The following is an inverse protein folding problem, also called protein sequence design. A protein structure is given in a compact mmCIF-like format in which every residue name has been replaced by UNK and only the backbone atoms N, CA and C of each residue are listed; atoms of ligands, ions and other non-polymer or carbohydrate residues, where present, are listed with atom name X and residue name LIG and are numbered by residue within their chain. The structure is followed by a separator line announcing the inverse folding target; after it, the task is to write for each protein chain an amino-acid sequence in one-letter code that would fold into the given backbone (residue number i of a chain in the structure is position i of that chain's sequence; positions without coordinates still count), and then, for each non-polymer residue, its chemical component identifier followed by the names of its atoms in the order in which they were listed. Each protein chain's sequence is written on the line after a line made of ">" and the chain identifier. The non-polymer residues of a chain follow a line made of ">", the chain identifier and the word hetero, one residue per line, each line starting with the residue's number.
data_IF_525800990577
#
_entry.id   IF_525800990577
#
_cell.length_a   1.000
_cell.length_b   1.000
_cell.length_c   1.000
_cell.angle_alpha   90.00
_cell.angle_beta   90.00
_cell.angle_gamma   90.00
#
_symmetry.space_group_name_H-M   'P 1'
#
loop_
_entity.id
_entity.type
_entity.pdbx_description
1 polymer ?
#
# COMPACT_ATOMS: atom_id res chain seq x y z
N UNK A 1 11.09 6.08 -34.31
CA UNK A 1 10.67 4.77 -33.86
C UNK A 1 9.56 4.92 -32.12
N UNK A 2 8.87 4.06 -32.91
CA UNK A 2 7.44 4.19 -31.38
C UNK A 2 8.26 3.55 -30.53
N UNK A 3 8.95 4.18 -29.30
CA UNK A 3 9.28 3.53 -27.92
C UNK A 3 8.51 2.97 -27.66
N UNK A 4 6.92 2.94 -27.32
CA UNK A 4 6.23 1.84 -26.94
C UNK A 4 6.20 0.64 -27.38
N UNK A 5 6.70 0.09 -28.84
CA UNK A 5 6.77 -1.22 -29.12
C UNK A 5 7.84 -1.84 -29.12
N UNK A 6 8.64 -1.46 -27.80
CA UNK A 6 9.68 -1.68 -28.07
C UNK A 6 9.99 -2.10 -25.92
N UNK A 7 8.87 -2.15 -25.27
CA UNK A 7 8.91 -2.32 -23.54
C UNK A 7 8.22 -3.49 -23.43
N UNK A 8 8.55 -4.26 -22.27
CA UNK A 8 7.90 -5.59 -21.82
C UNK A 8 6.48 -5.31 -21.58
N UNK A 9 5.93 -6.01 -21.49
CA UNK A 9 4.34 -5.84 -21.07
C UNK A 9 4.74 -5.51 -19.03
N UNK A 10 5.27 -5.86 -18.35
CA UNK A 10 6.14 -5.36 -17.27
C UNK A 10 6.40 -3.96 -16.98
N UNK A 11 7.30 -3.50 -18.02
CA UNK A 11 7.48 -2.29 -18.16
C UNK A 11 6.14 -1.32 -18.55
N UNK A 12 5.16 -1.46 -19.60
CA UNK A 12 4.25 -1.16 -19.65
C UNK A 12 3.30 -0.98 -18.53
N UNK A 13 3.03 -1.97 -18.12
CA UNK A 13 2.17 -1.76 -16.53
C UNK A 13 3.07 -0.99 -15.29
N UNK A 14 4.25 -1.17 -15.43
CA UNK A 14 4.84 0.14 -14.50
C UNK A 14 4.29 1.38 -14.90
N UNK A 15 4.66 1.88 -16.28
CA UNK A 15 4.28 3.34 -17.28
C UNK A 15 3.11 3.37 -16.73
N UNK A 16 2.06 2.17 -16.88
CA UNK A 16 0.81 2.74 -16.30
C UNK A 16 0.22 3.26 -15.36
N UNK A 17 0.74 2.71 -14.17
CA UNK A 17 1.11 2.87 -12.90
C UNK A 17 1.44 4.70 -12.74
N UNK A 18 2.44 4.92 -13.07
CA UNK A 18 3.04 6.37 -13.06
C UNK A 18 2.28 6.95 -14.00
N UNK A 19 1.35 7.31 -15.12
CA UNK A 19 0.69 7.82 -15.99
C UNK A 19 -0.47 7.78 -15.21
N UNK A 20 -1.37 7.09 -14.75
CA UNK A 20 -3.10 6.73 -13.95
C UNK A 20 -2.41 8.17 -12.85
N UNK A 21 -1.05 7.58 -11.98
CA UNK A 21 -0.89 8.46 -10.82
C UNK A 21 -0.27 10.08 -11.29
N UNK A 22 -0.15 10.35 -11.96
CA UNK A 22 -0.05 11.40 -13.05
C UNK A 22 -1.40 12.33 -13.18
N UNK A 23 -1.73 11.70 -14.04
CA UNK A 23 -3.05 12.14 -15.04
C UNK A 23 -4.01 12.36 -14.00
N UNK A 24 -4.31 11.57 -12.53
CA UNK A 24 -5.13 12.12 -11.59
C UNK A 24 -5.22 13.43 -10.52
N UNK A 25 -3.73 13.04 -10.32
CA UNK A 25 -3.00 14.58 -10.06
C UNK A 25 -3.34 15.57 -10.37
N UNK A 26 -3.04 15.64 -11.63
CA UNK A 26 -3.28 16.67 -12.68
C UNK A 26 -4.69 17.16 -13.19
N UNK A 27 -5.21 16.27 -13.01
CA UNK A 27 -6.73 16.41 -13.30
C UNK A 27 -7.74 16.81 -12.22
N UNK A 28 -7.32 16.58 -11.23
CA UNK A 28 -7.76 17.27 -9.83
C UNK A 28 -6.84 18.63 -9.68
N UNK A 29 -6.13 18.64 -9.97
CA UNK A 29 -4.59 20.35 -10.25
C UNK A 29 -4.59 20.17 -8.76
N UNK A 30 -4.29 18.78 -8.09
CA UNK A 30 -3.82 18.63 -6.56
C UNK A 30 -3.18 17.52 -6.52
N UNK A 31 -2.23 17.17 -5.48
CA UNK A 31 -1.85 15.90 -5.27
C UNK A 31 0.07 15.77 -5.45
N UNK A 32 0.20 14.36 -5.24
CA UNK A 32 1.53 14.61 -5.01
C UNK A 32 1.88 13.45 -6.28
N UNK A 33 2.84 13.90 -7.34
CA UNK A 33 3.19 12.50 -7.94
C UNK A 33 4.61 12.24 -8.20
N UNK A 34 5.39 12.58 -7.31
CA UNK A 34 6.87 12.49 -7.46
C UNK A 34 6.90 10.94 -6.69
N UNK A 35 6.13 10.65 -5.51
CA UNK A 35 6.72 9.58 -4.94
C UNK A 35 5.65 8.87 -6.02
N UNK A 36 4.53 8.60 -6.40
CA UNK A 36 3.90 7.43 -7.53
C UNK A 36 4.97 6.96 -8.16
N UNK A 37 5.56 8.26 -9.15
CA UNK A 37 6.39 7.93 -10.41
C UNK A 37 7.81 6.79 -9.81
N UNK A 38 8.61 7.20 -8.29
CA UNK A 38 9.92 6.63 -8.31
C UNK A 38 9.03 5.09 -7.53
N UNK A 39 8.01 4.99 -7.12
CA UNK A 39 7.38 3.66 -6.05
C UNK A 39 6.40 2.57 -6.98
N UNK A 40 6.03 2.86 -8.71
CA UNK A 40 5.70 2.56 -9.34
C UNK A 40 6.23 0.61 -9.23
N UNK A 41 7.84 0.59 -9.74
CA UNK A 41 7.83 -0.58 -10.05
C UNK A 41 8.24 -1.18 -8.68
N UNK A 42 8.53 -0.81 -7.28
CA UNK A 42 8.21 -1.60 -6.63
C UNK A 42 6.49 -2.20 -6.04
N UNK A 43 5.87 -1.21 -6.07
CA UNK A 43 4.21 -1.33 -6.40
C UNK A 43 3.92 -2.29 -7.16
N UNK A 44 4.14 -2.34 -8.54
CA UNK A 44 3.80 -3.50 -9.63
C UNK A 44 4.63 -4.54 -8.62
N UNK A 45 5.58 -4.68 -8.29
CA UNK A 45 6.32 -6.45 -7.96
C UNK A 45 5.55 -6.87 -6.99
N UNK A 46 5.13 -5.71 -6.10
CA UNK A 46 4.33 -6.38 -4.58
C UNK A 46 2.91 -6.64 -4.73
N UNK A 47 2.56 -5.88 -5.44
CA UNK A 47 0.65 -6.14 -5.28
C UNK A 47 0.58 -7.34 -6.35
N UNK A 48 1.61 -7.49 -7.57
CA UNK A 48 1.23 -8.32 -8.68
C UNK A 48 2.16 -9.83 -8.68
N UNK A 49 3.35 -9.74 -7.98
CA UNK A 49 4.02 -10.97 -7.88
C UNK A 49 4.31 -11.45 -6.23
N UNK A 50 4.00 -10.58 -5.09
CA UNK A 50 4.61 -10.77 -3.95
C UNK A 50 3.90 -11.13 -3.18
N UNK A 51 2.40 -10.10 -2.95
CA UNK A 51 1.77 -10.22 -1.77
C UNK A 51 0.03 -11.38 -1.96
N UNK A 52 -0.05 -11.79 -0.98
CA UNK A 52 -1.59 -12.41 -0.82
C UNK A 52 -2.56 -11.52 -1.11
N UNK A 53 -3.45 -11.57 -2.01
CA UNK A 53 -4.65 -10.45 -1.56
C UNK A 53 -5.68 -10.89 -2.59
N UNK A 54 -6.90 -10.53 -2.16
CA UNK A 54 -8.41 -10.76 -3.29
C UNK A 54 -9.14 -9.80 -3.07
N UNK A 55 -9.01 -8.87 -4.71
CA UNK A 55 -9.47 -7.83 -4.78
C UNK A 55 -11.25 -7.98 -4.67
N UNK A 56 -11.94 -9.71 -5.11
CA UNK A 56 -13.02 -9.73 -4.73
C UNK A 56 -13.67 -9.47 -3.29
N UNK A 57 -12.54 -9.73 -2.42
CA UNK A 57 -13.19 -10.02 -1.22
C UNK A 57 -11.83 -9.19 -0.19
N UNK A 58 -12.14 -8.38 -0.53
CA UNK A 58 -10.84 -6.94 0.72
C UNK A 58 -10.65 -7.40 1.95
N UNK A 59 -11.99 -8.14 2.67
CA UNK A 59 -12.10 -8.52 3.95
C UNK A 59 -11.95 -10.32 4.47
N UNK A 60 -10.89 -10.77 3.40
CA UNK A 60 -10.49 -11.92 3.47
C UNK A 60 -9.41 -11.68 4.47
N UNK A 61 -9.73 -12.60 5.52
CA UNK A 61 -9.37 -12.54 7.04
C UNK A 61 -7.36 -12.89 6.86
N UNK A 62 -6.82 -14.04 5.90
CA UNK A 62 -5.78 -14.03 6.19
C UNK A 62 -5.17 -13.66 4.91
N UNK A 63 -5.70 -12.82 4.08
CA UNK A 63 -4.71 -12.04 3.26
C UNK A 63 -3.35 -11.14 3.72
N UNK A 64 -2.67 -10.89 2.87
CA UNK A 64 -1.43 -10.10 3.26
C UNK A 64 -1.19 -8.64 3.27
N UNK A 65 -1.14 -7.97 4.08
CA UNK A 65 -1.70 -6.20 4.89
C UNK A 65 -0.53 -5.44 3.98
N UNK A 66 -0.98 -4.63 3.34
CA UNK A 66 -0.35 -3.17 2.55
C UNK A 66 -0.49 -2.25 3.36
N UNK A 67 -0.08 -1.60 3.83
CA UNK A 67 0.43 0.16 4.28
C UNK A 67 1.15 1.47 3.62
N UNK A 68 0.21 1.97 2.95
CA UNK A 68 1.20 3.09 2.63
C UNK A 68 1.54 4.07 3.63
N UNK A 69 2.55 3.89 4.30
CA UNK A 69 2.63 4.99 5.44
C UNK A 69 2.87 6.64 4.58
N UNK A 70 3.83 6.82 4.00
CA UNK A 70 4.04 8.05 3.18
C UNK A 70 2.25 8.61 2.44
N UNK A 71 1.33 8.31 3.42
CA UNK A 71 0.23 8.83 2.74
C UNK A 71 -0.33 9.82 1.39
N UNK A 72 0.89 10.54 1.28
CA UNK A 72 0.95 11.46 0.60
C UNK A 72 0.92 11.25 -0.68
N UNK A 73 1.77 10.02 -1.21
CA UNK A 73 1.59 9.29 -2.42
C UNK A 73 0.31 8.37 -2.90
N UNK A 74 -0.95 8.53 -2.20
CA UNK A 74 -2.32 7.94 -2.54
C UNK A 74 -2.82 7.82 -3.60
N UNK A 75 -2.56 8.54 -4.84
CA UNK A 75 -2.60 7.76 -5.76
C UNK A 75 -2.11 6.44 -6.77
N UNK A 76 -0.75 6.72 -6.28
CA UNK A 76 0.25 5.00 -6.55
C UNK A 76 -0.26 4.04 -5.94
N UNK A 77 -1.58 4.29 -4.36
CA UNK A 77 -2.38 3.00 -3.76
C UNK A 77 -3.48 3.05 -4.67
N UNK A 78 -4.05 4.14 -5.16
CA UNK A 78 -5.72 4.04 -6.06
C UNK A 78 -5.07 3.03 -7.11
N UNK A 79 -4.30 4.18 -7.66
CA UNK A 79 -4.14 3.00 -9.33
C UNK A 79 -3.56 1.94 -9.32
N UNK A 80 -2.65 1.27 -8.18
CA UNK A 80 -2.54 -0.29 -7.79
C UNK A 80 -4.16 -1.30 -7.60
N UNK A 81 -4.98 -0.52 -7.08
CA UNK A 81 -6.23 -1.09 -6.27
C UNK A 81 -6.97 -1.37 -7.66
N UNK A 82 -7.60 -0.37 -8.83
CA UNK A 82 -7.79 -0.33 -9.68
C UNK A 82 -7.43 -1.44 -10.64
N UNK A 83 -6.02 -1.46 -10.95
CA UNK A 83 -5.62 -2.18 -11.71
C UNK A 83 -5.36 -3.64 -11.55
N UNK A 84 -5.68 -3.76 -10.00
CA UNK A 84 -5.90 -5.20 -9.44
C UNK A 84 -7.18 -5.55 -9.07
N UNK A 85 -7.70 -4.93 -9.69
CA UNK A 85 -9.59 -5.02 -9.90
C UNK A 85 -10.48 -5.01 -8.49
N UNK A 86 -9.62 -3.97 -7.46
CA UNK A 86 -10.41 -3.77 -6.74
C UNK A 86 -11.88 -2.54 -6.81
N UNK A 87 -13.20 -3.07 -6.09
CA UNK A 87 -14.30 -1.93 -6.35
C UNK A 87 -13.94 -0.54 -6.11
N UNK A 88 -12.68 -0.23 -7.36
CA UNK A 88 -12.51 1.17 -7.44
C UNK A 88 -12.26 1.64 -8.91
N UNK A 89 -13.32 1.67 -9.90
CA UNK A 89 -13.55 1.48 -11.33
C UNK A 89 -12.41 3.35 -11.35
N UNK A 90 -12.04 3.29 -12.70
CA UNK A 90 -11.25 4.19 -13.50
C UNK A 90 -11.89 5.50 -13.30
N UNK A 91 -13.92 5.23 -12.85
CA UNK A 91 -14.18 7.09 -12.77
C UNK A 91 -13.74 7.45 -11.12
N UNK A 92 -13.53 6.49 -10.38
CA UNK A 92 -12.84 7.21 -9.01
C UNK A 92 -11.73 7.62 -9.17
N UNK A 93 -11.09 7.32 -10.19
CA UNK A 93 -9.61 7.81 -10.23
C UNK A 93 -9.52 9.14 -10.85
N UNK A 94 -10.48 9.06 -11.50
CA UNK A 94 -11.02 10.81 -12.09
C UNK A 94 -11.84 11.34 -11.81
N UNK A 95 -11.80 11.28 -10.19
CA UNK A 95 -12.70 11.78 -9.29
C UNK A 95 -11.24 12.08 -7.94
N UNK A 96 -10.50 12.15 -8.49
CA UNK A 96 -9.06 12.05 -7.01
C UNK A 96 -9.62 13.59 -7.00
N UNK A 97 -9.56 13.63 -5.48
CA UNK A 97 -9.47 14.46 -4.35
C UNK A 97 -11.02 15.65 -4.52
N UNK A 98 -12.22 15.04 -5.01
CA UNK A 98 -13.45 15.56 -5.65
C UNK A 98 -14.37 14.81 -4.30
N UNK A 99 -15.36 15.53 -3.57
CA UNK A 99 -16.45 15.23 -3.05
C UNK A 99 -16.95 13.86 -3.02
N UNK A 100 -16.94 13.26 -1.90
CA UNK A 100 -17.55 12.14 -1.90
C UNK A 100 -17.03 10.97 -2.89
N UNK A 101 -15.80 11.33 -3.57
CA UNK A 101 -15.17 9.99 -4.25
C UNK A 101 -14.75 9.43 -3.23
N UNK A 102 -14.06 7.99 -4.01
CA UNK A 102 -13.51 7.00 -3.32
C UNK A 102 -12.10 7.17 -3.54
N UNK A 103 -11.80 8.18 -3.64
CA UNK A 103 -10.24 8.75 -4.03
C UNK A 103 -9.96 9.54 -2.78
N UNK A 104 -10.01 10.13 -1.75
CA UNK A 104 -10.12 11.21 -0.92
C UNK A 104 -8.31 11.61 -1.27
N UNK A 105 -7.60 12.31 -0.77
CA UNK A 105 -6.37 12.86 -0.75
C UNK A 105 -5.36 12.16 0.17
N UNK A 106 -5.27 11.18 1.14
CA UNK A 106 -4.90 11.04 1.64
C UNK A 106 -5.38 9.22 2.31
N UNK A 107 -5.42 8.34 2.05
CA UNK A 107 -6.00 7.02 1.89
C UNK A 107 -6.80 6.95 3.29
N UNK A 108 -8.13 6.49 3.19
CA UNK A 108 -9.22 6.47 4.32
C UNK A 108 -9.10 5.32 4.56
N UNK A 109 -9.38 4.79 5.63
CA UNK A 109 -9.80 3.02 5.56
C UNK A 109 -11.24 3.23 5.90
N UNK A 110 -12.01 2.28 5.36
CA UNK A 110 -13.48 2.01 5.76
C UNK A 110 -14.18 2.77 4.47
N UNK A 111 -13.53 3.66 3.78
CA UNK A 111 -13.76 4.96 2.50
C UNK A 111 -13.67 4.41 1.44
N UNK A 112 -12.38 3.07 1.38
CA UNK A 112 -11.85 2.76 -0.14
C UNK A 112 -11.40 1.52 -0.23
N UNK A 113 -12.18 0.55 -0.90
CA UNK A 113 -11.75 -1.22 -0.56
C UNK A 113 -10.32 -1.04 -0.85
N UNK A 114 -9.85 -1.75 0.06
CA UNK A 114 -8.20 -2.77 0.06
C UNK A 114 -7.36 -1.06 0.35
N UNK A 115 -7.96 -0.41 1.54
CA UNK A 115 -7.01 0.46 2.26
C UNK A 115 -7.17 0.02 3.53
N UNK A 116 -5.52 -0.34 4.05
CA UNK A 116 -6.15 -1.00 5.53
C UNK A 116 -5.63 -0.45 6.42
N UNK A 117 -5.37 1.33 6.77
CA UNK A 117 -5.46 2.00 7.13
C UNK A 117 -5.46 3.31 6.91
N UNK A 118 -5.82 4.54 7.47
CA UNK A 118 -5.67 5.77 7.61
C UNK A 118 -4.44 6.40 7.79
N UNK A 119 -3.81 7.09 6.58
CA UNK A 119 -2.27 7.25 6.64
C UNK A 119 -2.62 9.46 6.01
N UNK A 120 -1.85 9.28 6.36
CA UNK A 120 -1.43 11.22 6.17
C UNK A 120 -0.68 11.68 7.10
N UNK A 121 -0.64 11.75 8.49
CA UNK A 121 0.25 11.89 9.63
C UNK A 121 1.45 10.70 9.23
N UNK A 122 2.39 11.47 9.03
CA UNK A 122 4.02 10.72 9.20
C UNK A 122 4.20 10.02 10.09
N UNK A 123 4.66 8.71 9.87
CA UNK A 123 4.78 7.74 11.44
C UNK A 123 3.83 6.84 11.76
N UNK A 124 2.84 7.28 11.48
CA UNK A 124 1.52 6.40 11.86
C UNK A 124 1.46 5.24 10.99
N UNK A 125 1.32 5.07 9.72
CA UNK A 125 1.09 4.04 8.94
C UNK A 125 2.15 3.14 9.49
N UNK A 126 3.46 3.52 9.51
CA UNK A 126 4.49 2.12 9.90
C UNK A 126 4.14 1.93 11.62
N UNK A 127 3.89 2.60 12.48
CA UNK A 127 3.44 1.99 13.74
C UNK A 127 1.96 0.84 13.71
N UNK A 128 0.93 1.53 12.67
CA UNK A 128 -0.28 0.66 12.74
C UNK A 128 0.45 -0.67 11.73
N UNK A 129 1.40 -1.04 11.11
CA UNK A 129 2.19 -2.12 10.17
C UNK A 129 2.36 -2.80 11.67
N UNK A 130 3.26 -2.46 12.94
CA UNK A 130 3.34 -3.04 13.77
C UNK A 130 2.56 -3.90 14.61
N UNK A 131 1.51 -3.25 14.78
CA UNK A 131 0.38 -3.81 15.31
C UNK A 131 -0.48 -4.68 14.69
N UNK A 132 -0.68 -4.72 13.34
CA UNK A 132 -0.88 -5.99 12.71
C UNK A 132 -0.18 -7.03 12.52
N UNK A 133 1.08 -6.47 12.41
CA UNK A 133 2.32 -7.60 12.38
C UNK A 133 1.72 -8.40 14.01
N UNK A 134 2.28 -7.44 15.10
CA UNK A 134 1.71 -7.88 16.49
C UNK A 134 0.68 -9.34 16.52
N UNK A 135 -0.81 -8.80 16.10
CA UNK A 135 -1.93 -9.47 15.75
C UNK A 135 -1.81 -10.62 15.05
N UNK A 136 -1.20 -10.85 13.66
CA UNK A 136 -0.81 -11.84 13.45
C UNK A 136 -0.04 -13.21 13.99
N UNK A 137 1.01 -12.59 14.32
CA UNK A 137 1.80 -13.53 14.95
C UNK A 137 1.20 -13.80 16.60
N UNK A 138 0.27 -13.44 17.28
CA UNK A 138 -0.69 -13.40 17.94
C UNK A 138 -1.67 -14.90 18.02
N UNK A 139 -2.28 -14.38 17.01
CA UNK A 139 -3.10 -15.29 16.39
C UNK A 139 -2.70 -16.26 15.94
N UNK A 140 -1.59 -16.95 15.09
CA UNK A 140 -0.78 -17.82 14.94
C UNK A 140 -0.51 -18.37 15.81
N UNK A 141 0.23 -18.08 16.94
CA UNK A 141 0.55 -18.90 18.07
C UNK A 141 -0.59 -19.30 18.66
N UNK A 142 -1.64 -18.51 18.93
CA UNK A 142 -2.93 -19.19 19.43
C UNK A 142 -3.62 -20.13 19.03
N UNK A 143 -3.97 -19.82 17.25
CA UNK A 143 -4.88 -20.49 17.08
C UNK A 143 -4.05 -21.85 15.66
N UNK A 144 -2.84 -21.75 15.38
CA UNK A 144 -2.68 -22.54 14.63
C UNK A 144 -2.24 -23.74 14.99
N UNK A 145 -2.46 -25.08 14.55
CA UNK A 145 -2.03 -26.04 14.82
C UNK A 145 -1.30 -26.99 14.02
N UNK A 146 -0.80 -28.49 14.09
CA UNK A 146 0.31 -29.19 13.00
C UNK A 146 -0.44 -29.69 12.25
N UNK A 147 -0.06 -29.23 11.02
CA UNK A 147 -1.06 -29.16 9.92
C UNK A 147 -2.20 -28.29 9.27
N UNK A 148 -2.03 -27.14 10.26
CA UNK A 148 -3.61 -26.24 10.06
C UNK A 148 -3.00 -24.68 10.01
N UNK A 149 -1.87 -24.04 9.25
CA UNK A 149 -1.16 -22.58 9.72
C UNK A 149 -3.25 -22.05 9.00
N UNK A 150 -3.89 -22.01 9.77
CA UNK A 150 -4.95 -20.62 9.70
C UNK A 150 -4.74 -19.51 9.35
N UNK A 151 -3.65 -18.95 10.31
CA UNK A 151 -3.46 -17.02 10.27
C UNK A 151 -1.56 -17.58 9.36
N UNK A 152 -1.37 -16.91 8.69
CA UNK A 152 -0.23 -16.89 8.00
C UNK A 152 -0.22 -15.79 6.93
N UNK A 153 0.25 -15.31 7.25
CA UNK A 153 0.09 -13.69 6.09
C UNK A 153 1.43 -12.62 6.96
N UNK A 154 1.66 -11.64 6.05
CA UNK A 154 2.99 -11.00 5.86
C UNK A 154 2.07 -9.51 5.86
N UNK A 155 2.76 -8.46 6.70
CA UNK A 155 2.25 -7.04 6.78
C UNK A 155 3.25 -6.53 5.93
N UNK A 156 2.99 -5.70 4.88
CA UNK A 156 4.12 -4.62 4.30
C UNK A 156 3.80 -2.95 4.41
N UNK A 157 4.51 -2.85 4.75
CA UNK A 157 4.44 -1.19 4.48
C UNK A 157 5.78 -0.48 3.78
N UNK A 158 5.33 0.80 2.78
CA UNK A 158 5.87 1.58 2.90
C UNK A 158 6.25 3.02 3.31
N UNK A 159 7.23 3.63 3.58
CA UNK A 159 7.81 4.45 4.28
C UNK A 159 8.63 5.56 3.64
N UNK A 160 8.46 6.56 3.72
CA UNK A 160 9.73 7.91 3.36
C UNK A 160 10.56 8.39 4.77
N UNK A 161 11.54 9.20 4.29
CA UNK A 161 12.00 10.12 5.35
C UNK A 161 11.26 10.50 6.42
N UNK A 162 10.15 11.42 6.05
CA UNK A 162 9.13 11.78 6.79
C UNK A 162 9.15 10.69 7.92
N UNK A 163 8.21 9.28 7.56
CA UNK A 163 8.24 8.52 8.21
C UNK A 163 9.00 8.63 9.35
N UNK A 164 10.23 7.79 8.88
CA UNK A 164 11.24 7.59 9.69
C UNK A 164 12.45 9.04 10.74
N UNK A 165 11.15 10.15 10.23
CA UNK A 165 12.01 11.18 11.12
C UNK A 165 11.35 11.25 12.63
N UNK A 166 10.10 11.05 12.60
CA UNK A 166 8.83 10.59 13.20
C UNK A 166 9.65 10.04 14.49
N UNK A 167 9.06 10.55 15.65
CA UNK A 167 9.80 9.97 16.98
C UNK A 167 9.52 8.55 17.05
N UNK A 168 7.84 8.48 16.48
CA UNK A 168 6.97 7.19 17.05
C UNK A 168 7.68 6.05 16.13
N UNK A 169 8.18 6.49 15.08
CA UNK A 169 8.37 5.00 13.92
C UNK A 169 9.32 4.50 14.48
N UNK A 170 10.23 5.15 15.74
CA UNK A 170 11.66 4.52 15.95
C UNK A 170 11.07 4.23 17.51
N UNK A 171 10.10 4.00 18.15
CA UNK A 171 9.09 3.61 18.76
C UNK A 171 8.76 1.66 18.49
N UNK A 172 7.88 1.99 17.48
CA UNK A 172 7.59 1.08 16.66
C UNK A 172 8.45 0.33 16.09
N UNK A 173 9.70 0.68 15.30
CA UNK A 173 10.73 -0.34 15.37
C UNK A 173 11.89 -0.80 16.23
N UNK A 174 11.51 -0.13 17.23
CA UNK A 174 12.56 -1.00 18.66
C UNK A 174 11.46 -1.90 19.19
N UNK A 175 10.24 -1.74 19.12
CA UNK A 175 9.13 -2.92 19.53
C UNK A 175 9.35 -3.44 18.66
N UNK A 176 9.06 -3.59 17.54
CA UNK A 176 8.94 -4.65 16.56
C UNK A 176 10.34 -5.67 16.58
N UNK A 177 11.31 -5.01 16.91
CA UNK A 177 12.39 -5.53 16.84
C UNK A 177 12.89 -6.51 17.89
N UNK A 178 12.60 -5.95 19.23
CA UNK A 178 12.42 -6.76 20.36
C UNK A 178 11.27 -7.82 20.38
N UNK A 179 9.96 -7.48 19.41
CA UNK A 179 9.70 -8.75 19.48
C UNK A 179 9.78 -10.11 18.58
N UNK A 180 10.55 -9.88 17.81
CA UNK A 180 11.30 -10.80 16.54
C UNK A 180 10.10 -10.87 15.34
N UNK A 181 9.81 -9.83 15.05
CA UNK A 181 8.11 -9.56 13.85
C UNK A 181 8.80 -9.98 12.46
N UNK A 182 9.06 -11.57 12.41
CA UNK A 182 9.41 -11.97 11.19
C UNK A 182 8.64 -11.73 10.21
N UNK A 183 7.64 -11.71 9.76
CA UNK A 183 6.53 -11.21 9.00
C UNK A 183 6.18 -9.84 8.96
N UNK A 184 7.45 -8.73 9.23
CA UNK A 184 6.87 -7.69 9.43
C UNK A 184 7.80 -7.11 8.12
N UNK A 185 7.27 -6.32 7.20
CA UNK A 185 8.30 -5.79 5.95
C UNK A 185 8.19 -4.43 5.60
N UNK A 186 9.28 -3.39 6.69
CA UNK A 186 8.95 -2.29 6.01
C UNK A 186 9.70 -1.84 4.52
N UNK A 187 9.40 -1.57 3.58
CA UNK A 187 10.16 -0.48 2.29
C UNK A 187 10.78 0.62 2.21
N UNK A 188 11.70 0.87 2.17
CA UNK A 188 11.80 2.51 2.70
C UNK A 188 12.27 3.66 1.16
N UNK A 189 11.38 4.72 1.02
CA UNK A 189 11.69 5.18 -0.30
C UNK A 189 13.16 6.48 -0.07
N UNK A 190 14.35 5.70 -0.31
CA UNK A 190 15.23 6.84 -0.58
C UNK A 190 15.45 6.88 -1.57
N UNK A 191 15.38 8.56 -1.60
CA UNK A 191 15.18 9.20 -2.62
C UNK A 191 15.58 10.82 -2.73
#
# INVERSE_FOLDING_TARGET
>A
MNRLNEMTIDELCIQTIRTLSIDGVQKANSGHPGAPMGLAPLAYVLFTKIMQHNPDNPHWFNRDRFVLSNGHASMLLYSMLHLCGYDLPLDELKQFRQWGSKTPGHPEVHHTAGVETTTGPLGQGVMNSVGMAIAEAHLAATYNRDGFDIVNHFTYAICGDGDLMEGASHEAASLAGHLGLSRLIWVYDDN
#
